data_IF_911291753219
#
_entry.id   IF_911291753219
#
_cell.length_a   1.000
_cell.length_b   1.000
_cell.length_c   1.000
_cell.angle_alpha   90.00
_cell.angle_beta   90.00
_cell.angle_gamma   90.00
#
_symmetry.space_group_name_H-M   'P 1'
#
loop_
_entity.id
_entity.type
_entity.pdbx_description
1 polymer ?
#
# COMPACT_ATOMS: atom_id res chain seq x y z
N UNK A 1 9.34 0.38 22.62
CA UNK A 1 8.20 -0.05 21.97
C UNK A 1 7.29 0.90 20.81
N UNK A 2 8.03 0.67 19.51
CA UNK A 2 7.70 1.80 18.69
C UNK A 2 6.14 0.69 18.30
N UNK A 3 4.88 1.96 18.58
CA UNK A 3 3.62 0.85 18.27
C UNK A 3 3.54 1.21 17.09
N UNK A 4 4.01 0.74 15.51
CA UNK A 4 3.72 0.81 14.86
C UNK A 4 2.95 0.23 13.97
N UNK A 5 1.67 1.10 14.44
CA UNK A 5 0.46 0.57 13.75
C UNK A 5 0.24 0.69 12.19
N UNK A 6 0.18 -0.37 11.83
CA UNK A 6 0.09 -0.82 10.31
C UNK A 6 -1.33 -0.78 10.26
N UNK A 7 -1.56 -0.97 8.98
CA UNK A 7 -3.15 -0.55 8.84
C UNK A 7 -3.25 -1.71 7.18
N UNK A 8 -4.38 -2.02 7.07
CA UNK A 8 -4.41 -2.84 5.71
C UNK A 8 -5.28 -1.75 4.74
N UNK A 9 -4.50 -1.52 3.94
CA UNK A 9 -4.69 -0.89 2.52
C UNK A 9 -6.18 -1.84 2.13
N UNK A 10 -7.22 -0.91 1.43
CA UNK A 10 -8.39 -0.70 0.85
C UNK A 10 -8.54 -0.24 -0.91
N UNK A 11 -8.36 -1.63 -1.21
CA UNK A 11 -9.14 -1.15 -2.50
C UNK A 11 -9.87 -0.26 -3.37
N UNK A 12 -9.74 0.92 -4.05
CA UNK A 12 -10.93 1.53 -3.88
C UNK A 12 -11.79 1.43 -5.01
N UNK A 13 -13.39 1.05 -4.77
CA UNK A 13 -14.22 0.71 -5.31
C UNK A 13 -14.72 1.50 -6.93
N UNK A 14 -15.76 1.10 -7.81
CA UNK A 14 -15.42 1.81 -9.17
C UNK A 14 -14.25 3.15 -9.67
N UNK A 15 -13.11 2.52 -9.74
CA UNK A 15 -11.71 3.55 -10.70
C UNK A 15 -11.51 2.00 -11.73
N UNK A 16 -11.32 3.40 -12.65
CA UNK A 16 -11.32 2.61 -14.05
C UNK A 16 -9.69 1.98 -13.97
N UNK A 17 -8.86 2.35 -12.71
CA UNK A 17 -7.93 1.84 -12.47
C UNK A 17 -7.23 1.64 -11.38
N UNK A 18 -6.66 0.47 -10.73
CA UNK A 18 -6.64 -0.28 -9.33
C UNK A 18 -5.76 1.24 -8.78
N UNK A 19 -6.85 1.22 -7.77
CA UNK A 19 -6.31 2.95 -6.91
C UNK A 19 -6.30 2.18 -5.54
N UNK A 20 -5.14 2.07 -4.62
CA UNK A 20 -5.20 1.92 -3.29
C UNK A 20 -5.45 2.74 -2.62
N UNK A 21 -6.23 2.98 -1.38
CA UNK A 21 -6.17 4.01 -0.51
C UNK A 21 -5.70 3.24 1.21
N UNK A 22 -5.59 4.00 1.93
CA UNK A 22 -5.06 3.98 3.01
C UNK A 22 -6.12 3.58 4.17
N UNK A 23 -5.63 2.72 4.97
CA UNK A 23 -6.67 2.54 5.84
C UNK A 23 -6.89 2.57 6.99
N UNK A 24 -5.57 3.94 7.19
CA UNK A 24 -6.03 4.82 8.20
C UNK A 24 -7.08 5.88 7.72
N UNK A 25 -6.82 6.83 6.87
CA UNK A 25 -6.89 8.14 6.60
C UNK A 25 -7.90 8.30 5.17
N UNK A 26 -7.86 6.89 4.46
CA UNK A 26 -8.91 6.74 2.64
C UNK A 26 -7.93 7.55 1.71
N UNK A 27 -7.03 8.30 2.34
CA UNK A 27 -5.99 9.03 1.07
C UNK A 27 -5.22 7.97 -0.08
N UNK A 28 -5.53 8.47 -1.15
CA UNK A 28 -4.54 7.60 -2.40
C UNK A 28 -3.24 7.19 -1.69
N UNK A 29 -3.40 5.39 -1.63
CA UNK A 29 -1.60 5.60 -1.60
C UNK A 29 -0.84 5.78 -3.21
N UNK A 30 -0.04 6.34 -3.07
CA UNK A 30 1.11 6.80 -4.10
C UNK A 30 1.80 5.60 -4.84
N UNK A 31 1.29 5.28 -6.06
CA UNK A 31 1.99 3.97 -6.25
C UNK A 31 3.72 4.33 -6.42
N UNK A 32 4.40 5.37 -6.60
CA UNK A 32 5.74 5.64 -6.03
C UNK A 32 5.68 5.35 -5.06
N UNK A 33 5.07 4.70 -3.59
CA UNK A 33 5.73 4.62 -2.88
C UNK A 33 5.06 3.36 -1.45
N UNK A 34 4.11 2.33 -3.02
CA UNK A 34 3.89 0.72 -2.90
C UNK A 34 4.96 -0.05 -3.69
N UNK A 35 5.56 -1.05 -2.11
CA UNK A 35 6.83 -1.57 -2.90
C UNK A 35 6.42 -3.11 -2.13
N UNK A 36 7.96 -4.26 -2.45
CA UNK A 36 7.88 -5.41 -2.01
C UNK A 36 8.32 -5.17 -0.55
N UNK A 37 8.05 -5.80 0.27
CA UNK A 37 8.55 -5.80 1.90
C UNK A 37 9.89 -6.78 1.86
N UNK A 38 10.71 -6.26 1.47
CA UNK A 38 12.13 -7.14 1.24
C UNK A 38 12.80 -6.06 0.81
N UNK A 39 14.58 -6.65 1.73
CA UNK A 39 15.32 -5.95 1.33
C UNK A 39 15.45 -4.69 2.44
N UNK A 40 16.32 -3.60 2.26
CA UNK A 40 16.98 -2.52 3.01
C UNK A 40 14.93 -1.81 3.59
N UNK A 41 14.03 -2.44 2.84
CA UNK A 41 12.51 -1.74 2.98
C UNK A 41 11.44 -2.79 4.29
N UNK A 42 12.45 -3.53 4.16
CA UNK A 42 11.49 -4.58 5.20
C UNK A 42 11.19 -4.16 6.47
N UNK A 43 10.00 -4.07 6.98
CA UNK A 43 9.02 -4.00 8.19
C UNK A 43 8.94 -5.42 8.23
N UNK A 44 8.86 -5.45 9.59
CA UNK A 44 8.73 -6.54 10.33
C UNK A 44 7.44 -7.02 10.66
N UNK A 45 6.35 -6.88 9.69
CA UNK A 45 5.05 -7.40 9.47
C UNK A 45 5.09 -8.53 8.33
N UNK A 46 3.78 -9.49 8.73
CA UNK A 46 2.93 -10.46 7.67
C UNK A 46 2.68 -9.69 6.27
N UNK A 47 3.28 -9.63 6.01
CA UNK A 47 2.75 -8.51 4.71
C UNK A 47 3.82 -8.98 3.71
N UNK A 48 3.65 -8.57 2.27
CA UNK A 48 4.55 -8.96 0.93
C UNK A 48 4.59 -7.26 0.50
N UNK A 49 3.65 -6.84 0.16
CA UNK A 49 3.85 -5.40 -0.39
C UNK A 49 3.56 -4.62 0.80
N UNK A 50 4.04 -3.13 0.62
CA UNK A 50 3.89 -2.31 1.68
C UNK A 50 3.52 -1.42 0.95
N UNK A 51 2.71 0.20 1.36
CA UNK A 51 2.37 1.33 0.72
C UNK A 51 2.23 2.23 2.30
N UNK A 52 3.52 3.24 1.67
CA UNK A 52 3.68 4.47 3.04
C UNK A 52 2.45 5.27 2.53
N UNK A 53 1.22 6.10 3.49
CA UNK A 53 0.41 6.99 3.32
C UNK A 53 2.19 8.28 3.29
N UNK A 54 1.20 8.95 2.52
CA UNK A 54 1.87 10.32 1.74
C UNK A 54 0.84 11.62 2.32
N UNK A 55 0.12 11.22 2.99
CA UNK A 55 -1.04 12.59 3.22
C UNK A 55 -0.32 13.32 4.52
N UNK A 56 -0.42 14.49 4.40
CA UNK A 56 0.10 15.52 5.62
C UNK A 56 -0.58 14.10 7.33
N UNK A 57 0.11 14.27 8.23
CA UNK A 57 0.25 14.04 9.22
C UNK A 57 -0.41 12.66 9.43
N UNK A 58 -0.63 12.24 8.60
CA UNK A 58 -0.54 10.37 8.19
C UNK A 58 0.54 9.50 8.46
N UNK A 59 1.58 9.36 7.93
CA UNK A 59 2.68 8.38 7.97
C UNK A 59 2.52 6.90 7.89
N UNK A 60 1.04 6.66 7.93
CA UNK A 60 0.67 5.10 8.14
C UNK A 60 1.59 4.34 6.78
N UNK A 61 1.74 3.20 7.44
CA UNK A 61 2.24 1.95 6.93
C UNK A 61 1.15 1.13 6.10
N UNK A 62 1.10 0.70 5.22
CA UNK A 62 -0.43 -0.08 4.88
C UNK A 62 0.15 -1.46 4.33
N UNK A 63 -0.55 -2.51 4.63
CA UNK A 63 -0.53 -3.77 4.37
C UNK A 63 -1.44 -4.30 2.96
N UNK A 64 -0.72 -3.89 2.10
CA UNK A 64 -1.35 -3.95 0.22
C UNK A 64 -2.05 -5.13 -0.42
N UNK A 65 -1.50 -6.15 0.51
CA UNK A 65 -1.65 -7.49 -0.09
C UNK A 65 -2.77 -8.02 -0.71
N UNK A 66 -4.06 -7.70 0.74
CA UNK A 66 -5.67 -7.93 0.26
C UNK A 66 -6.30 -7.40 -0.63
N UNK A 67 -6.05 -5.94 -0.45
CA UNK A 67 -6.28 -5.14 -1.76
C UNK A 67 -6.17 -5.43 -2.83
N UNK A 68 -5.08 -5.76 -3.22
CA UNK A 68 -4.16 -6.71 -4.27
C UNK A 68 -4.33 -8.21 -5.06
N UNK A 69 -4.57 -9.05 -3.87
CA UNK A 69 -5.50 -9.78 -4.26
C UNK A 69 -6.96 -9.75 -4.99
N UNK A 70 -7.28 -8.69 -4.72
CA UNK A 70 -8.65 -8.07 -5.55
C UNK A 70 -8.44 -7.97 -7.10
N UNK A 71 -6.81 -7.29 -7.30
CA UNK A 71 -6.91 -6.57 -8.29
C UNK A 71 -6.54 -7.99 -9.63
N UNK A 72 -7.18 -8.14 -10.71
CA UNK A 72 -7.06 -9.22 -11.70
C UNK A 72 -5.50 -9.41 -12.23
N UNK A 73 -4.73 -8.06 -12.45
CA UNK A 73 -3.61 -7.90 -12.89
C UNK A 73 -2.70 -7.09 -11.53
N UNK A 74 -2.20 -7.47 -10.25
CA UNK A 74 -1.61 -6.24 -9.68
C UNK A 74 -0.41 -6.14 -9.97
N UNK A 75 0.52 -6.33 -10.72
CA UNK A 75 1.82 -6.16 -11.24
C UNK A 75 1.43 -4.97 -12.19
N UNK A 76 0.28 -4.80 -12.74
CA UNK A 76 0.42 -3.42 -13.50
C UNK A 76 0.23 -2.12 -12.78
N UNK A 77 0.48 -1.98 -10.96
CA UNK A 77 0.40 -1.34 -10.71
C UNK A 77 2.12 -1.19 -10.42
N UNK A 78 3.00 -1.66 -10.10
CA UNK A 78 4.44 -1.65 -10.15
C UNK A 78 4.92 -1.27 -11.38
N UNK A 79 4.94 -1.67 -12.69
CA UNK A 79 5.07 -1.57 -14.05
C UNK A 79 5.12 0.07 -14.48
N UNK A 80 5.27 1.05 -13.51
CA UNK A 80 5.30 2.46 -14.09
C UNK A 80 6.17 3.39 -12.98
N UNK A 81 7.84 2.74 -13.37
CA UNK A 81 8.51 3.42 -12.89
C UNK A 81 9.59 3.14 -13.76
N UNK A 82 9.64 3.88 -14.71
CA UNK A 82 10.88 3.59 -15.70
C UNK A 82 11.41 5.45 -16.52
#
# INVERSE_FOLDING_TARGET
MTDNNHYTAILAQGSAVPTLLCGHCHSILSRARIFRNQGDAHQAIECNTIGLCSADDCGAVNCCDEALAQVENPERLFDIAS
#
